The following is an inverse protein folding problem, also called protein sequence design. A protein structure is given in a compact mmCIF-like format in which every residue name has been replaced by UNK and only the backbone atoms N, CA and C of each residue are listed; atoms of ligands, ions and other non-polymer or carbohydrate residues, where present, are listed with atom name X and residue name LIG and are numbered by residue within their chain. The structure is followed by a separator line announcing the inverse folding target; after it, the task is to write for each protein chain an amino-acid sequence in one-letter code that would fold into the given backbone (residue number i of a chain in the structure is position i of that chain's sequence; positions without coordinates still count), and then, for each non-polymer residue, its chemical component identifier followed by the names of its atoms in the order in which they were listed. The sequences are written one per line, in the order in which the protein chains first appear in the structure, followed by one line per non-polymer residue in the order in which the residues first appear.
data_IF_535518856434
#
_entry.id   IF_535518856434
#
_cell.length_a   1.000
_cell.length_b   1.000
_cell.length_c   1.000
_cell.angle_alpha   90.00
_cell.angle_beta   90.00
_cell.angle_gamma   90.00
#
_symmetry.space_group_name_H-M   'P 1'
#
loop_
_entity.id
_entity.type
_entity.pdbx_description
1 polymer ?
#
# COMPACT_ATOMS: atom_id res chain seq x y z
N UNK A 1 8.84 -2.75 -4.46
CA UNK A 1 8.95 -3.72 -3.44
C UNK A 1 9.54 -5.09 -3.79
N UNK A 2 9.81 -5.59 -4.85
CA UNK A 2 10.52 -6.82 -4.87
C UNK A 2 11.82 -6.84 -3.94
N UNK A 3 12.12 -5.88 -4.38
CA UNK A 3 13.55 -6.15 -3.67
C UNK A 3 13.46 -6.20 -1.62
N UNK A 4 11.81 -5.40 -1.07
CA UNK A 4 11.85 -5.58 0.02
C UNK A 4 11.48 -6.77 0.66
N UNK A 5 10.66 -7.41 0.09
CA UNK A 5 9.91 -8.80 -0.33
C UNK A 5 11.24 -10.12 0.04
N UNK A 6 12.22 -9.60 -0.69
CA UNK A 6 13.51 -10.46 -0.62
C UNK A 6 14.17 -10.13 0.93
N UNK A 7 13.88 -8.81 1.24
CA UNK A 7 14.58 -8.88 2.38
C UNK A 7 14.02 -9.27 4.22
N UNK A 8 12.45 -9.08 3.65
CA UNK A 8 11.53 -9.32 4.69
C UNK A 8 10.16 -9.74 4.18
N UNK A 9 10.08 -11.30 3.23
CA UNK A 9 8.40 -11.54 3.01
C UNK A 9 7.37 -11.54 3.46
N UNK A 10 7.21 -10.77 4.86
CA UNK A 10 6.26 -10.35 5.41
C UNK A 10 6.31 -9.01 5.73
N UNK A 11 7.20 -8.01 4.99
CA UNK A 11 6.80 -6.60 4.68
C UNK A 11 5.44 -6.03 4.45
N UNK A 12 4.52 -5.47 5.08
CA UNK A 12 3.31 -4.82 4.72
C UNK A 12 3.88 -3.43 3.71
N UNK A 13 3.19 -3.11 3.17
CA UNK A 13 3.39 -1.80 2.50
C UNK A 13 1.97 -1.15 1.95
N UNK A 14 2.18 -0.16 1.69
CA UNK A 14 1.11 0.54 1.50
C UNK A 14 1.83 1.54 -0.17
N UNK A 15 1.07 1.76 -1.08
CA UNK A 15 1.66 2.45 -2.23
C UNK A 15 0.41 4.20 -2.22
N UNK A 16 1.33 5.64 -2.45
CA UNK A 16 0.58 6.02 -2.80
C UNK A 16 1.44 6.93 -3.53
N UNK A 17 0.11 7.42 -4.48
CA UNK A 17 0.09 7.76 -5.60
C UNK A 17 -0.99 8.95 -5.70
N UNK A 18 -0.34 10.04 -6.69
CA UNK A 18 -1.55 11.28 -6.92
C UNK A 18 -1.53 11.25 -9.25
N UNK A 19 -1.12 9.83 -9.54
CA UNK A 19 -1.43 9.70 -10.80
C UNK A 19 -2.21 8.50 -10.92
N UNK A 20 -3.39 8.63 -11.85
CA UNK A 20 -4.44 7.31 -11.76
C UNK A 20 -3.53 6.09 -12.06
N UNK A 21 -4.32 5.17 -11.05
CA UNK A 21 -4.25 3.61 -11.02
C UNK A 21 -3.23 2.95 -12.31
N UNK A 22 -2.06 3.23 -12.76
CA UNK A 22 -1.38 2.33 -13.08
C UNK A 22 -1.08 0.77 -12.86
N UNK A 23 -1.06 0.68 -13.67
CA UNK A 23 -1.04 -1.20 -13.64
C UNK A 23 0.08 -1.34 -12.36
N UNK A 24 0.73 -0.75 -12.19
CA UNK A 24 1.60 -1.14 -11.32
C UNK A 24 0.84 -1.19 -10.10
N UNK A 25 -0.03 -0.51 -9.63
CA UNK A 25 -0.82 0.34 -8.36
C UNK A 25 -1.23 -1.50 -8.32
N UNK A 26 -2.37 -1.79 -9.59
CA UNK A 26 -3.04 -2.79 -9.49
C UNK A 26 -2.04 -3.89 -8.85
N UNK A 27 -0.77 -3.96 -9.53
CA UNK A 27 0.19 -5.42 -9.16
C UNK A 27 0.48 -4.93 -7.85
N UNK A 28 0.71 -4.01 -7.21
CA UNK A 28 1.25 -4.46 -5.92
C UNK A 28 -0.09 -4.52 -4.98
N UNK A 29 -1.34 -3.70 -5.24
CA UNK A 29 -2.04 -4.45 -4.66
C UNK A 29 -3.09 -5.91 -4.14
N UNK A 30 -2.82 -6.58 -5.54
CA UNK A 30 -2.44 -7.86 -5.79
C UNK A 30 -1.78 -8.77 -5.33
N UNK A 31 -0.44 -8.05 -4.93
CA UNK A 31 0.69 -8.79 -4.14
C UNK A 31 0.30 -8.49 -2.63
N UNK A 32 -0.51 -8.33 -1.95
CA UNK A 32 -0.99 -7.97 -0.55
C UNK A 32 -0.62 -6.71 -0.51
N UNK A 33 -0.37 -5.75 -0.70
CA UNK A 33 -0.47 -4.25 -0.49
C UNK A 33 -1.31 -4.02 -0.06
N UNK A 34 -1.80 -4.15 1.52
CA UNK A 34 -3.01 -3.91 1.87
C UNK A 34 -3.71 -2.37 1.96
N UNK A 35 -3.27 -1.40 1.05
CA UNK A 35 -3.54 -0.30 1.26
C UNK A 35 -2.81 0.75 -0.23
N UNK A 36 -4.02 1.39 -1.16
CA UNK A 36 -3.87 2.28 -2.03
C UNK A 36 -4.66 3.21 -1.36
N UNK A 37 -3.32 4.75 -1.79
CA UNK A 37 -4.13 6.02 -1.04
C UNK A 37 -3.59 6.70 -2.18
N UNK A 38 -4.60 7.59 -2.62
CA UNK A 38 -4.99 8.34 -3.92
C UNK A 38 -4.49 9.83 -3.12
N UNK A 39 -3.12 10.32 -4.07
CA UNK A 39 -3.45 11.86 -3.53
C UNK A 39 -4.35 13.15 -4.36
N UNK A 40 -4.88 13.70 -4.07
CA UNK A 40 -4.43 13.95 -2.70
C UNK A 40 -5.19 13.68 -1.19
N UNK A 41 -4.61 13.30 -0.07
CA UNK A 41 -5.13 12.60 0.92
C UNK A 41 -5.04 13.49 2.25
N UNK A 42 -5.76 12.95 3.49
CA UNK A 42 -5.44 13.67 4.78
C UNK A 42 -4.90 12.66 5.60
N UNK A 43 -4.31 13.29 6.73
CA UNK A 43 -3.92 12.47 7.80
C UNK A 43 -4.86 11.48 8.41
N UNK A 44 -6.53 11.54 8.61
CA UNK A 44 -6.76 10.85 9.08
C UNK A 44 -7.13 9.17 7.98
N UNK A 45 -7.24 10.12 6.61
CA UNK A 45 -7.42 9.28 5.91
C UNK A 45 -6.00 7.92 5.62
N UNK A 46 -4.88 8.76 5.29
CA UNK A 46 -3.59 7.87 6.03
C UNK A 46 -3.57 6.53 7.40
N UNK A 47 -3.91 7.32 8.18
CA UNK A 47 -3.81 6.84 9.93
C UNK A 47 -5.00 5.48 9.63
N UNK A 48 -6.10 5.72 8.99
CA UNK A 48 -6.94 4.32 8.71
C UNK A 48 -6.48 3.64 7.89
N UNK A 49 -6.28 3.99 6.68
CA UNK A 49 -4.84 2.89 5.65
C UNK A 49 -3.95 2.30 6.16
N UNK A 50 -2.96 2.74 6.92
CA UNK A 50 -1.82 2.02 8.05
C UNK A 50 -2.64 1.02 9.25
N UNK A 51 -3.50 1.52 9.97
CA UNK A 51 -4.22 0.61 11.17
C UNK A 51 -4.94 -0.34 10.37
N UNK A 52 -5.49 -0.78 9.03
CA UNK A 52 -6.06 -1.98 8.17
C UNK A 52 -4.86 -2.92 7.72
N UNK A 53 -4.04 -2.18 7.51
CA UNK A 53 -3.09 -3.12 6.74
C UNK A 53 -2.07 -3.53 8.10
N UNK A 54 -1.87 -3.04 8.89
CA UNK A 54 -1.28 -3.51 10.08
C UNK A 54 -2.07 -4.42 11.02
N UNK A 55 -2.86 -4.73 11.04
CA UNK A 55 -4.21 -5.49 11.22
C UNK A 55 -4.48 -6.41 10.68
N UNK A 56 -4.97 -6.88 9.25
CA UNK A 56 -5.09 -7.67 8.35
C UNK A 56 -4.12 -9.29 8.56
N UNK A 57 -4.72 -9.86 9.35
CA UNK A 57 -4.05 -11.24 9.25
C UNK A 57 -3.56 -12.00 8.36
#
# INVERSE_FOLDING_TARGET
YEKILALNPRQKAIIVSGFSQSVDVQAALRLGAGGFVNKPYTMEHLGRVVHTVIHTH
#
